data_IF_315544051548
#
_entry.id   IF_315544051548
#
_cell.length_a   1.000
_cell.length_b   1.000
_cell.length_c   1.000
_cell.angle_alpha   90.00
_cell.angle_beta   90.00
_cell.angle_gamma   90.00
#
_symmetry.space_group_name_H-M   'P 1'
#
loop_
_entity.id
_entity.type
_entity.pdbx_description
1 polymer ?
#
# COMPACT_ATOMS: atom_id res chain seq x y z
N UNK A 1 -6.53 7.04 21.30
CA UNK A 1 -5.50 7.86 21.44
C UNK A 1 -5.41 9.37 21.57
N UNK A 2 -4.72 10.16 22.37
CA UNK A 2 -3.99 11.31 22.46
C UNK A 2 -3.58 12.48 21.18
N UNK A 3 -3.14 13.48 21.24
CA UNK A 3 -2.49 13.66 19.56
C UNK A 3 -1.01 13.34 20.13
N UNK A 4 -0.81 13.23 21.29
CA UNK A 4 0.88 12.68 21.66
C UNK A 4 1.20 11.38 21.42
N UNK A 5 0.16 10.61 21.55
CA UNK A 5 0.40 9.58 21.49
C UNK A 5 -0.10 9.18 19.77
N UNK A 6 -0.50 9.72 18.77
CA UNK A 6 -0.56 9.45 17.41
C UNK A 6 0.76 10.23 16.80
N UNK A 7 1.22 11.07 17.56
CA UNK A 7 2.83 11.28 17.28
C UNK A 7 3.70 10.49 16.96
N UNK A 8 3.67 9.52 18.75
CA UNK A 8 4.63 8.48 18.82
C UNK A 8 4.16 7.17 18.03
N UNK A 9 3.14 7.07 17.73
CA UNK A 9 2.85 5.98 16.76
C UNK A 9 3.07 6.31 15.38
N UNK A 10 2.85 7.58 14.97
CA UNK A 10 3.99 7.75 13.53
C UNK A 10 5.35 7.32 13.59
N UNK A 11 6.18 7.45 14.39
CA UNK A 11 7.70 7.04 14.71
C UNK A 11 7.44 5.82 14.68
N UNK A 12 6.96 4.55 15.52
CA UNK A 12 7.11 3.81 15.66
C UNK A 12 6.77 3.74 14.24
N UNK A 13 5.75 3.89 13.41
CA UNK A 13 5.20 3.09 12.15
C UNK A 13 6.60 3.30 11.22
N UNK A 14 6.82 4.53 11.02
CA UNK A 14 7.94 4.93 10.49
C UNK A 14 9.32 3.67 10.34
N UNK A 15 9.67 3.79 11.70
CA UNK A 15 10.85 3.12 11.60
C UNK A 15 10.38 1.23 11.98
N UNK A 16 9.10 0.69 11.49
CA UNK A 16 8.67 -0.42 11.42
C UNK A 16 8.52 -0.82 9.72
N UNK A 17 7.93 0.29 9.49
CA UNK A 17 7.85 0.20 7.93
C UNK A 17 9.47 0.35 7.02
N UNK A 18 10.24 1.07 7.61
CA UNK A 18 11.74 0.79 7.28
C UNK A 18 11.97 -0.55 7.41
N UNK A 19 11.89 -0.98 8.40
CA UNK A 19 12.39 -2.47 8.89
C UNK A 19 11.62 -3.58 7.77
N UNK A 20 10.57 -3.50 7.56
CA UNK A 20 10.02 -4.22 6.47
C UNK A 20 10.66 -3.90 4.90
N UNK A 21 10.96 -2.95 4.82
CA UNK A 21 11.41 -2.19 3.39
C UNK A 21 13.30 -2.91 3.55
N UNK A 22 13.92 -3.27 4.70
CA UNK A 22 14.88 -3.92 4.36
C UNK A 22 14.69 -5.48 4.24
N UNK A 23 13.49 -5.92 4.63
CA UNK A 23 13.59 -7.47 4.27
C UNK A 23 14.10 -7.67 2.86
N UNK A 24 15.53 -8.91 2.68
CA UNK A 24 15.89 -9.03 0.94
C UNK A 24 14.64 -9.80 0.79
N UNK A 25 14.34 -9.00 -0.99
CA UNK A 25 13.34 -10.17 -1.44
C UNK A 25 13.78 -11.37 -1.29
N UNK A 26 12.44 -12.50 -2.04
CA UNK A 26 13.30 -13.69 -2.39
C UNK A 26 13.71 -13.49 -3.74
N UNK A 27 13.89 -14.90 -4.22
CA UNK A 27 14.26 -15.19 -5.33
C UNK A 27 13.39 -15.81 -6.13
N UNK A 28 12.57 -14.60 -6.73
CA UNK A 28 11.59 -15.11 -7.88
C UNK A 28 11.78 -14.36 -8.95
N UNK A 29 11.44 -14.51 -10.09
CA UNK A 29 11.02 -13.67 -11.48
C UNK A 29 10.09 -12.73 -11.56
N UNK A 30 9.12 -12.63 -10.11
CA UNK A 30 8.11 -11.90 -10.15
C UNK A 30 8.35 -10.38 -9.06
N UNK A 31 8.42 -9.64 -9.46
CA UNK A 31 8.34 -8.27 -8.40
C UNK A 31 7.52 -8.31 -7.69
N UNK A 32 6.57 -7.99 -8.12
CA UNK A 32 5.42 -7.86 -7.67
C UNK A 32 4.52 -9.04 -7.25
N UNK A 33 3.99 -9.19 -5.77
CA UNK A 33 3.45 -10.83 -5.94
C UNK A 33 3.22 -10.57 -3.99
N UNK A 34 2.85 -11.94 -3.32
CA UNK A 34 2.70 -12.02 -1.98
C UNK A 34 3.62 -12.46 -1.19
N UNK A 35 3.80 -12.43 -0.09
CA UNK A 35 5.32 -12.52 0.86
C UNK A 35 5.50 -13.95 0.16
N UNK A 36 5.12 -15.07 -0.32
CA UNK A 36 5.72 -15.93 -0.85
C UNK A 36 5.75 -16.22 -2.31
N UNK A 37 6.13 -15.17 -3.11
CA UNK A 37 6.40 -15.26 -4.17
C UNK A 37 5.19 -15.65 -5.55
N UNK A 38 3.92 -15.94 -4.64
CA UNK A 38 2.57 -16.25 -5.30
C UNK A 38 1.73 -15.22 -5.53
N UNK A 39 0.24 -15.64 -6.04
CA UNK A 39 -0.82 -14.67 -5.91
C UNK A 39 -1.03 -13.37 -5.04
N UNK A 40 -0.59 -12.60 -5.54
CA UNK A 40 -0.99 -11.37 -4.92
C UNK A 40 -2.70 -10.79 -4.36
N UNK A 41 -2.97 -10.62 -2.47
CA UNK A 41 -4.00 -10.02 -2.92
C UNK A 41 -4.16 -8.74 -2.15
N UNK A 42 -5.20 -7.78 -2.99
CA UNK A 42 -5.46 -6.68 -3.51
C UNK A 42 -6.74 -6.53 -3.42
N UNK A 43 -7.71 -5.84 -2.57
CA UNK A 43 -9.06 -5.37 -2.71
C UNK A 43 -9.60 -4.59 -3.30
N UNK A 44 -8.56 -3.87 -4.12
CA UNK A 44 -8.89 -2.98 -4.88
C UNK A 44 -8.88 -3.28 -6.18
N UNK A 45 -8.38 -4.60 -6.77
CA UNK A 45 -8.28 -5.65 -8.11
C UNK A 45 -9.43 -6.78 -7.67
N UNK A 46 -10.73 -6.50 -7.90
CA UNK A 46 -11.35 -7.81 -7.72
C UNK A 46 -11.05 -9.30 -8.44
N UNK A 47 -10.18 -8.95 -9.20
CA UNK A 47 -10.12 -10.22 -9.90
C UNK A 47 -8.39 -11.21 -8.87
N UNK A 48 -7.71 -10.09 -7.89
CA UNK A 48 -6.74 -10.65 -7.03
C UNK A 48 -7.54 -11.77 -5.83
N UNK A 49 -9.14 -11.59 -5.90
CA UNK A 49 -9.38 -12.81 -4.55
C UNK A 49 -10.07 -13.98 -5.48
N UNK A 50 -9.64 -14.40 -6.97
CA UNK A 50 -9.76 -15.23 -7.98
C UNK A 50 -8.91 -15.92 -8.50
N UNK A 51 -7.91 -15.29 -8.71
CA UNK A 51 -6.84 -15.14 -9.72
C UNK A 51 -5.20 -15.40 -8.95
N UNK A 52 -4.59 -16.12 -9.94
CA UNK A 52 -3.44 -15.98 -9.08
C UNK A 52 -2.22 -14.66 -9.48
N UNK A 53 -2.60 -12.89 -9.33
CA UNK A 53 -2.67 -11.90 -10.21
C UNK A 53 -0.73 -11.97 -9.32
N UNK A 54 0.03 -11.76 -10.55
CA UNK A 54 1.37 -11.43 -9.68
C UNK A 54 2.27 -11.01 -11.14
N UNK A 55 3.75 -9.96 -10.93
CA UNK A 55 3.77 -8.92 -12.24
C UNK A 55 5.54 -9.39 -12.17
N UNK A 56 6.02 -9.66 -13.37
CA UNK A 56 7.55 -9.19 -13.38
C UNK A 56 7.90 -7.99 -13.20
N UNK A 57 7.24 -6.88 -13.43
CA UNK A 57 7.89 -5.56 -12.96
C UNK A 57 6.56 -4.77 -12.86
N UNK A 58 6.68 -3.49 -12.02
CA UNK A 58 6.07 -2.46 -11.80
C UNK A 58 5.13 -1.78 -12.93
N UNK A 59 6.10 -1.51 -14.21
CA UNK A 59 5.25 -1.46 -15.18
C UNK A 59 4.00 -2.32 -15.84
N UNK A 60 4.16 -3.53 -15.87
CA UNK A 60 2.80 -4.76 -15.73
C UNK A 60 1.76 -4.15 -14.84
N UNK A 61 2.39 -4.44 -13.52
CA UNK A 61 1.41 -3.66 -12.54
C UNK A 61 0.44 -2.90 -13.03
N UNK A 62 0.88 -1.59 -13.41
CA UNK A 62 0.58 -0.54 -12.96
C UNK A 62 -0.14 -0.16 -14.83
N UNK A 63 0.09 -1.31 -15.68
CA UNK A 63 -0.98 -1.26 -16.68
C UNK A 63 -2.29 -2.12 -16.51
N UNK A 64 -2.16 -3.10 -15.39
CA UNK A 64 -2.85 -3.75 -15.43
C UNK A 64 -4.04 -3.18 -14.32
N UNK A 65 -3.38 -2.18 -13.35
CA UNK A 65 -4.46 -1.31 -13.01
C UNK A 65 -5.00 -0.31 -13.71
N UNK A 66 -4.72 -0.19 -14.88
CA UNK A 66 -4.75 1.16 -15.52
C UNK A 66 -5.91 0.54 -17.28
N UNK A 67 -5.59 -0.70 -17.36
CA UNK A 67 -6.93 -1.63 -18.27
C UNK A 67 -7.79 -0.84 -18.33
N UNK A 68 -8.52 -0.94 -17.49
CA UNK A 68 -9.91 -0.70 -17.36
C UNK A 68 -10.35 0.32 -17.64
N UNK A 69 -9.77 1.82 -17.57
CA UNK A 69 -10.12 3.19 -17.50
C UNK A 69 -9.66 3.10 -19.18
N UNK A 70 -10.65 4.54 -19.34
CA UNK A 70 -9.99 5.41 -20.58
C UNK A 70 -8.83 6.00 -20.19
N UNK A 71 -8.92 6.53 -21.55
CA UNK A 71 -7.41 7.16 -21.96
C UNK A 71 -6.46 8.51 -21.28
N UNK A 72 -7.37 8.99 -20.61
CA UNK A 72 -7.69 10.85 -20.09
C UNK A 72 -6.73 9.94 -18.66
N UNK A 73 -7.67 8.98 -17.97
CA UNK A 73 -7.09 8.69 -16.85
C UNK A 73 -5.97 7.80 -16.77
N UNK A 74 -5.63 7.14 -18.15
CA UNK A 74 -4.65 6.60 -17.90
C UNK A 74 -3.19 7.83 -18.13
N UNK A 75 -3.44 8.70 -19.09
CA UNK A 75 -2.43 9.88 -19.01
C UNK A 75 -2.04 10.48 -17.68
N UNK A 76 -3.73 10.63 -16.57
CA UNK A 76 -3.38 11.00 -15.31
C UNK A 76 -2.66 10.27 -14.69
N UNK A 77 -2.87 8.93 -14.38
CA UNK A 77 -2.25 8.13 -13.95
C UNK A 77 -0.43 8.05 -13.76
N UNK A 78 -0.21 8.26 -15.41
CA UNK A 78 1.02 8.30 -16.08
C UNK A 78 2.21 8.84 -15.43
N UNK A 79 1.62 9.88 -14.88
CA UNK A 79 2.70 11.27 -13.93
C UNK A 79 3.14 10.30 -12.70
N UNK A 80 2.52 9.60 -12.67
CA UNK A 80 2.92 8.69 -11.33
C UNK A 80 3.89 7.50 -11.45
N UNK A 81 3.55 6.52 -12.57
CA UNK A 81 3.60 5.36 -12.75
C UNK A 81 4.89 5.37 -13.99
N UNK A 82 5.12 6.48 -14.50
CA UNK A 82 6.13 6.52 -15.19
C UNK A 82 7.85 6.74 -14.27
N UNK A 83 7.15 7.27 -12.76
CA UNK A 83 8.11 6.98 -11.60
C UNK A 83 8.74 5.49 -11.59
N UNK A 84 9.94 5.11 -11.46
CA UNK A 84 10.71 4.08 -11.30
C UNK A 84 10.39 3.78 -9.63
N UNK A 85 9.79 2.80 -8.80
CA UNK A 85 9.88 2.86 -7.25
C UNK A 85 10.95 1.58 -7.09
N UNK A 86 11.15 1.55 -5.84
CA UNK A 86 11.69 0.26 -5.14
C UNK A 86 10.25 -0.38 -4.88
N UNK A 87 10.55 -1.86 -4.89
CA UNK A 87 9.98 -2.80 -4.81
C UNK A 87 10.16 -3.59 -3.19
N UNK A 88 9.42 -3.68 -2.45
CA UNK A 88 10.08 -3.57 -0.69
C UNK A 88 8.40 -4.51 -0.38
N UNK A 89 8.81 -5.08 0.89
CA UNK A 89 8.03 -5.62 1.37
C UNK A 89 7.05 -5.10 1.98
N UNK A 90 5.86 -4.71 1.51
CA UNK A 90 4.45 -4.05 2.73
C UNK A 90 4.01 -5.18 3.11
N UNK A 91 3.02 -4.60 4.24
CA UNK A 91 1.78 -4.77 5.00
C UNK A 91 0.66 -4.77 4.10
N UNK A 92 0.23 -3.99 4.04
CA UNK A 92 -0.90 -3.74 2.54
C UNK A 92 -2.01 -3.22 3.54
N UNK A 93 -2.15 -3.20 5.33
CA UNK A 93 -3.08 -2.83 5.53
C UNK A 93 -3.08 -2.32 6.53
N UNK A 94 -2.42 -1.19 7.24
CA UNK A 94 -1.92 -0.18 7.94
C UNK A 94 -3.43 0.31 8.74
N UNK A 95 -4.20 -0.62 9.04
CA UNK A 95 -5.53 0.28 9.77
C UNK A 95 -5.19 0.15 11.15
N UNK A 96 -5.89 1.43 11.74
CA UNK A 96 -5.31 0.82 13.24
C UNK A 96 -5.88 -0.04 13.78
N UNK A 97 -7.57 -0.76 13.02
CA UNK A 97 -7.86 -2.18 14.21
C UNK A 97 -6.48 -3.37 14.31
N UNK A 98 -5.77 -2.93 12.92
CA UNK A 98 -4.71 -3.85 13.17
C UNK A 98 -2.79 -3.57 13.74
N UNK A 99 -3.06 -1.92 14.16
CA UNK A 99 -2.28 -2.01 15.29
C UNK A 99 -2.74 -1.89 17.09
N UNK A 100 -1.15 -3.16 17.19
CA UNK A 100 -1.84 -3.00 18.84
C UNK A 100 -0.71 -1.87 19.30
N UNK A 101 -1.17 -1.32 20.53
CA UNK A 101 -0.44 -0.04 20.69
C UNK A 101 -0.41 -0.01 22.57
N UNK A 102 0.49 0.00 23.32
CA UNK A 102 -0.13 0.48 24.45
C UNK A 102 0.30 1.60 24.98
N UNK A 103 0.21 2.80 25.94
CA UNK A 103 0.63 4.10 26.36
C UNK A 103 1.16 4.78 25.52
N UNK A 104 0.98 4.42 23.70
CA UNK A 104 1.38 5.29 22.94
C UNK A 104 2.20 4.73 21.79
N UNK A 105 2.70 3.48 22.30
CA UNK A 105 3.76 2.86 21.69
C UNK A 105 3.20 1.77 21.09
N UNK A 106 3.84 1.03 20.18
CA UNK A 106 3.24 0.39 19.21
C UNK A 106 3.47 -0.95 19.82
N UNK A 107 3.24 -2.11 19.91
CA UNK A 107 3.65 -3.32 20.87
C UNK A 107 3.44 -4.40 19.72
N UNK A 108 2.73 -4.22 18.58
CA UNK A 108 2.32 -5.36 17.51
C UNK A 108 1.93 -4.99 16.70
N UNK A 109 1.93 -5.41 15.10
CA UNK A 109 0.98 -5.44 13.71
C UNK A 109 0.56 -6.39 13.36
N UNK A 110 -0.82 -6.89 13.23
CA UNK A 110 -1.42 -7.76 13.08
C UNK A 110 -2.17 -7.86 11.65
N UNK A 111 -2.68 -9.04 10.64
CA UNK A 111 -3.82 -9.19 9.92
C UNK A 111 -2.71 -8.92 8.67
N UNK A 112 -1.70 -9.94 8.87
CA UNK A 112 -0.46 -9.94 7.62
C UNK A 112 -1.24 -10.32 6.20
N UNK A 113 -2.30 -10.70 5.69
CA UNK A 113 -2.72 -11.67 5.09
C UNK A 113 -3.03 -10.56 3.40
N UNK A 114 -2.63 -9.72 3.60
CA UNK A 114 -2.45 -8.56 2.33
C UNK A 114 -0.95 -8.40 1.81
N UNK A 115 0.17 -9.02 2.70
CA UNK A 115 1.23 -8.21 2.81
C UNK A 115 2.00 -9.19 1.30
N UNK A 116 3.28 -8.39 1.22
CA UNK A 116 3.70 -8.88 -0.34
C UNK A 116 4.54 -7.78 -0.87
N UNK A 117 5.06 -8.42 -2.12
CA UNK A 117 6.15 -7.03 -2.43
C UNK A 117 5.32 -6.47 -3.62
N UNK A 118 5.74 -4.80 -3.26
CA UNK A 118 4.56 -3.71 -3.99
C UNK A 118 5.66 -2.73 -3.94
N UNK A 119 5.43 -1.74 -4.88
CA UNK A 119 5.68 -0.21 -4.51
C UNK A 119 5.71 0.65 -3.08
N UNK A 120 6.51 1.35 -3.11
CA UNK A 120 6.97 1.93 -1.66
C UNK A 120 5.56 2.36 -0.92
N UNK A 121 4.29 2.79 -2.02
CA UNK A 121 3.49 3.47 -1.46
C UNK A 121 2.13 2.60 -1.44
N UNK A 122 1.90 1.47 -2.08
CA UNK A 122 1.16 0.69 -2.49
C UNK A 122 0.03 0.54 -1.29
N UNK A 123 -1.53 0.78 -1.64
CA UNK A 123 -2.60 0.37 -0.32
C UNK A 123 -2.67 0.98 0.55
N UNK A 124 -1.63 1.78 1.19
CA UNK A 124 -1.58 2.81 1.88
C UNK A 124 -2.55 3.55 2.41
N UNK A 125 -3.58 3.99 2.02
CA UNK A 125 -4.61 5.03 2.02
C UNK A 125 -5.85 4.12 1.61
N UNK A 126 -5.67 2.89 0.90
CA UNK A 126 -6.88 2.01 0.94
C UNK A 126 -8.01 1.44 1.98
N UNK A 127 -7.50 1.15 2.91
CA UNK A 127 -8.22 0.27 3.78
C UNK A 127 -8.30 1.73 4.97
N UNK A 128 -7.82 2.90 5.13
CA UNK A 128 -8.13 4.09 5.92
C UNK A 128 -8.51 5.06 5.53
N UNK A 129 -9.41 5.39 4.01
CA UNK A 129 -9.96 6.32 3.42
C UNK A 129 -10.87 6.66 4.10
N UNK A 130 -11.67 6.21 5.24
CA UNK A 130 -12.68 6.20 5.85
C UNK A 130 -12.48 6.57 7.30
N UNK A 131 -11.17 6.73 7.69
CA UNK A 131 -10.56 7.61 8.68
C UNK A 131 -9.82 8.17 8.50
N UNK A 132 -10.20 9.53 8.41
CA UNK A 132 -10.00 10.57 8.26
C UNK A 132 -8.79 11.34 9.28
N UNK A 133 -9.06 10.95 10.81
CA UNK A 133 -7.86 11.32 11.69
C UNK A 133 -7.13 10.02 11.32
N UNK A 134 -7.25 9.30 10.94
CA UNK A 134 -5.69 8.00 10.95
C UNK A 134 -5.48 8.65 9.48
N UNK A 135 -5.91 8.59 8.51
CA UNK A 135 -5.44 9.02 7.07
C UNK A 135 -4.01 10.15 7.19
N UNK A 136 -5.33 11.35 8.12
CA UNK A 136 -4.28 12.41 7.89
C UNK A 136 -3.02 12.81 8.95
N UNK A 137 -3.68 12.20 10.21
CA UNK A 137 -2.58 12.33 10.87
C UNK A 137 -1.31 11.07 11.56
N UNK A 138 -1.69 10.16 10.37
CA UNK A 138 -0.67 9.20 10.45
C UNK A 138 -0.20 8.66 9.55
N UNK A 139 -1.16 8.16 8.64
CA UNK A 139 -0.49 7.26 7.18
C UNK A 139 0.15 8.57 6.26
N UNK A 140 -0.76 9.90 5.76
CA UNK A 140 0.10 10.68 5.40
C UNK A 140 1.51 11.42 5.34
N UNK A 141 1.94 11.18 7.18
CA UNK A 141 2.78 11.08 7.76
C UNK A 141 4.18 10.18 7.38
N UNK A 142 3.69 9.34 7.68
CA UNK A 142 4.30 7.75 7.54
C UNK A 142 4.63 7.74 6.18
N UNK A 143 3.74 8.12 4.92
CA UNK A 143 3.95 8.11 3.58
C UNK A 143 4.15 9.32 2.83
N UNK A 144 4.96 10.27 3.71
CA UNK A 144 4.59 12.19 2.98
C UNK A 144 5.43 12.22 1.91
N UNK A 145 6.10 11.01 1.43
CA UNK A 145 7.16 11.59 0.08
C UNK A 145 6.10 10.75 -1.17
N UNK A 146 5.43 10.25 -0.91
CA UNK A 146 4.48 9.78 -2.26
C UNK A 146 3.57 10.13 -2.20
N UNK A 147 3.03 11.17 -2.51
CA UNK A 147 1.96 12.17 -2.05
C UNK A 147 0.93 12.25 -3.85
N UNK A 148 1.67 11.82 -4.21
CA UNK A 148 1.09 12.12 -6.07
C UNK A 148 0.49 10.88 -6.58
N UNK A 149 1.57 9.85 -6.05
CA UNK A 149 1.22 8.09 -6.08
C UNK A 149 0.34 7.84 -5.82
N UNK A 150 -0.19 8.40 -4.08
CA UNK A 150 -1.58 8.23 -3.10
C UNK A 150 -2.72 8.89 -3.63
N UNK A 151 -2.45 10.19 -4.61
CA UNK A 151 -3.49 10.89 -5.18
C UNK A 151 -4.09 9.76 -6.49
N UNK A 152 -2.85 9.17 -7.06
CA UNK A 152 -3.15 8.41 -8.01
C UNK A 152 -4.20 7.19 -7.95
N UNK A 153 -3.78 6.88 -6.77
CA UNK A 153 -4.20 5.32 -6.25
C UNK A 153 -5.28 5.58 -5.91
N UNK A 154 -5.69 6.68 -4.68
CA UNK A 154 -7.11 6.98 -4.52
C UNK A 154 -8.36 7.58 -5.86
N UNK A 155 -7.68 8.03 -6.92
CA UNK A 155 -8.10 8.31 -8.39
C UNK A 155 -8.90 6.63 -8.73
N UNK A 156 -8.13 6.07 -8.93
CA UNK A 156 -8.17 4.84 -9.75
C UNK A 156 -9.06 3.84 -9.15
N UNK A 157 -8.90 3.89 -7.51
CA UNK A 157 -9.96 3.40 -6.54
C UNK A 157 -11.46 4.04 -6.37
N UNK A 158 -11.63 5.34 -6.78
CA UNK A 158 -13.20 5.65 -6.83
C UNK A 158 -13.40 5.66 -7.92
N UNK A 159 -12.76 5.41 -8.75
CA UNK A 159 -13.35 4.84 -10.65
C UNK A 159 -13.86 3.17 -10.59
N UNK A 160 -13.21 2.46 -9.49
CA UNK A 160 -13.55 1.21 -9.40
C UNK A 160 -15.15 0.76 -8.12
N UNK A 161 -15.38 1.66 -7.88
CA UNK A 161 -16.69 1.44 -7.40
C UNK A 161 -16.71 1.19 -5.69
N UNK A 162 -17.31 1.10 -4.85
CA UNK A 162 -16.72 0.01 -3.66
C UNK A 162 -18.07 -0.79 -4.05
N UNK A 163 -17.22 -2.22 -3.42
CA UNK A 163 -17.49 -3.38 -3.07
C UNK A 163 -17.89 -3.24 -1.90
#
# INVERSE_FOLDING_TARGET
>A
MTDEELKQVVLDLKEYVSQLRNIPRPTTDFQICNSEGGGLLDWRIPDSQREELRFKTEAEFNNYLTDPFWEEIRQRAARSHDICHEIVFTHGDLNPRNILAENGKITGIVDWENAGWFPEYSKAHYTVRSLIRWLADVIDQVFERYRDELLVENMLSDLLGPF
#
